data_IF_979399798934
#
_entry.id   IF_979399798934
#
_cell.length_a   1.000
_cell.length_b   1.000
_cell.length_c   1.000
_cell.angle_alpha   90.00
_cell.angle_beta   90.00
_cell.angle_gamma   90.00
#
_symmetry.space_group_name_H-M   'P 1'
#
loop_
_entity.id
_entity.type
_entity.pdbx_description
1 polymer ?
#
# COMPACT_ATOMS: atom_id res chain seq x y z
N UNK A 1 0.72 -10.19 -21.37
CA UNK A 1 0.67 -8.84 -21.47
C UNK A 1 2.46 -9.15 -20.86
N UNK A 2 3.64 -7.85 -21.35
CA UNK A 2 4.49 -7.95 -21.11
C UNK A 2 4.98 -7.47 -19.60
N UNK A 3 5.82 -7.98 -19.68
CA UNK A 3 6.06 -8.06 -18.06
C UNK A 3 6.57 -6.60 -17.21
N UNK A 4 6.64 -5.57 -18.43
CA UNK A 4 6.80 -3.90 -17.46
C UNK A 4 4.86 -3.75 -17.78
N UNK A 5 4.60 -4.43 -17.82
CA UNK A 5 2.82 -3.51 -17.60
C UNK A 5 2.29 -4.15 -16.63
N UNK A 6 2.35 -5.01 -15.85
CA UNK A 6 2.44 -5.90 -15.17
C UNK A 6 2.65 -5.29 -13.37
N UNK A 7 4.23 -4.50 -13.65
CA UNK A 7 4.64 -4.13 -12.56
C UNK A 7 4.36 -2.19 -12.91
N UNK A 8 3.83 -2.15 -13.70
CA UNK A 8 3.34 -0.29 -13.97
C UNK A 8 2.07 -0.62 -13.24
N UNK A 9 1.08 -1.31 -13.08
CA UNK A 9 -0.11 -1.64 -12.49
C UNK A 9 -0.04 -1.59 -10.69
N UNK A 10 1.60 -2.36 -10.65
CA UNK A 10 1.46 -2.33 -9.35
C UNK A 10 1.76 -1.57 -8.53
N UNK A 11 2.97 -0.19 -9.18
CA UNK A 11 3.49 0.91 -9.29
C UNK A 11 1.81 2.14 -9.11
N UNK A 12 1.19 1.61 -9.89
CA UNK A 12 0.10 2.70 -10.22
C UNK A 12 -1.10 2.55 -9.22
N UNK A 13 -1.27 1.38 -8.74
CA UNK A 13 -2.12 0.41 -7.37
C UNK A 13 -1.46 1.39 -5.80
N UNK A 14 -0.46 1.10 -5.69
CA UNK A 14 0.86 1.72 -4.68
C UNK A 14 0.41 3.48 -4.44
N UNK A 15 0.49 3.55 -5.50
CA UNK A 15 0.59 5.34 -5.27
C UNK A 15 -1.07 5.98 -5.26
N UNK A 16 -1.92 5.11 -5.80
CA UNK A 16 -3.37 5.48 -5.34
C UNK A 16 -3.82 5.16 -4.31
N UNK A 17 -3.20 3.97 -3.81
CA UNK A 17 -3.48 4.24 -2.38
C UNK A 17 -2.69 4.68 -1.63
N UNK A 18 -1.68 4.67 -1.42
CA UNK A 18 -1.12 5.96 -0.84
C UNK A 18 -1.70 7.63 -0.91
N UNK A 19 -2.08 8.08 -1.43
CA UNK A 19 -2.45 9.45 -1.84
C UNK A 19 -4.32 8.74 -0.79
N UNK A 20 -4.39 7.82 -1.17
CA UNK A 20 -5.79 7.19 -0.60
C UNK A 20 -6.10 7.75 0.63
N UNK A 21 -4.77 7.17 1.47
CA UNK A 21 -4.39 6.91 2.72
C UNK A 21 -3.81 8.37 3.48
N UNK A 22 -3.31 9.15 3.18
CA UNK A 22 -2.85 9.98 3.25
C UNK A 22 -4.56 11.38 3.53
N UNK A 23 -4.89 11.30 2.56
CA UNK A 23 -6.27 12.00 2.85
C UNK A 23 -7.22 11.39 3.36
N UNK A 24 -7.59 10.67 3.64
CA UNK A 24 -8.60 9.91 4.78
C UNK A 24 -7.95 9.69 5.66
N UNK A 25 -6.45 9.51 6.30
CA UNK A 25 -6.10 9.40 7.91
C UNK A 25 -6.48 10.07 8.44
N UNK A 26 -6.26 11.15 8.58
CA UNK A 26 -7.01 12.33 9.50
C UNK A 26 -8.84 11.86 9.93
N UNK A 27 -9.74 11.34 8.82
CA UNK A 27 -11.18 11.09 9.22
C UNK A 27 -10.92 9.74 9.82
N UNK A 28 -10.06 8.78 9.72
CA UNK A 28 -10.06 7.32 10.13
C UNK A 28 -9.45 7.46 11.54
N UNK A 29 -8.88 8.48 12.00
CA UNK A 29 -8.36 8.54 13.31
C UNK A 29 -9.44 9.70 14.14
N UNK A 30 -10.06 10.25 13.42
CA UNK A 30 -11.38 11.00 14.41
C UNK A 30 -12.50 10.05 14.56
N UNK A 31 -13.19 9.13 13.84
CA UNK A 31 -13.87 8.26 14.44
C UNK A 31 -13.12 6.77 14.88
N UNK A 32 -11.81 6.38 14.83
CA UNK A 32 -11.45 5.46 15.44
C UNK A 32 -10.58 5.59 17.07
N UNK A 33 -10.08 7.26 16.95
CA UNK A 33 -9.67 7.41 18.37
C UNK A 33 -9.57 8.77 18.17
N UNK A 34 -11.49 9.18 18.74
CA UNK A 34 -11.34 10.78 19.10
C UNK A 34 -10.58 10.87 20.41
N UNK A 35 -9.87 12.07 20.35
CA UNK A 35 -9.63 13.03 21.51
C UNK A 35 -7.76 12.81 21.95
N UNK A 36 -7.42 12.07 21.09
CA UNK A 36 -5.95 11.40 21.02
C UNK A 36 -4.93 12.93 20.21
N UNK A 37 -3.46 12.89 20.72
CA UNK A 37 -2.95 13.66 19.72
C UNK A 37 -2.95 13.38 18.82
N UNK A 38 -3.74 14.30 18.09
CA UNK A 38 -4.03 14.15 15.95
C UNK A 38 -2.96 14.03 15.41
N UNK A 39 -2.10 14.84 15.50
CA UNK A 39 -1.46 14.79 14.47
C UNK A 39 0.37 13.94 14.65
N UNK A 40 0.78 13.45 15.86
CA UNK A 40 1.34 12.53 15.83
C UNK A 40 1.11 10.96 15.48
N UNK A 41 -0.59 11.01 15.80
CA UNK A 41 -1.02 9.77 15.73
C UNK A 41 -1.43 9.54 13.88
N UNK A 42 -1.81 10.92 13.06
CA UNK A 42 -2.03 11.17 11.47
C UNK A 42 -0.62 10.53 11.31
N UNK A 43 0.55 11.26 11.51
CA UNK A 43 1.75 10.67 10.70
C UNK A 43 2.23 9.58 10.98
N UNK A 44 2.15 8.74 12.66
CA UNK A 44 2.14 7.27 12.41
C UNK A 44 1.61 6.55 11.91
N UNK A 45 0.10 7.07 11.69
CA UNK A 45 -1.35 5.78 10.94
C UNK A 45 -0.21 5.80 9.49
N UNK A 46 -0.13 7.38 8.75
CA UNK A 46 0.75 7.29 7.37
C UNK A 46 1.80 6.61 7.24
N UNK A 47 2.71 6.56 7.70
CA UNK A 47 4.02 5.56 8.02
C UNK A 47 3.78 3.99 7.98
N UNK A 48 3.20 3.55 8.87
CA UNK A 48 2.90 2.56 9.19
C UNK A 48 1.77 2.00 8.38
N UNK A 49 0.81 2.96 7.57
CA UNK A 49 -0.22 2.72 6.34
C UNK A 49 0.96 2.51 5.51
N UNK A 50 1.71 3.48 4.80
CA UNK A 50 2.56 3.27 3.13
C UNK A 50 3.04 1.81 3.49
N UNK A 51 3.97 1.69 4.82
CA UNK A 51 4.84 0.14 5.29
C UNK A 51 4.39 -0.85 4.19
N UNK A 52 3.12 -0.98 5.37
CA UNK A 52 1.71 -1.93 5.05
C UNK A 52 1.47 -2.43 3.60
N UNK A 53 1.26 -1.35 3.03
CA UNK A 53 0.51 -1.13 1.57
C UNK A 53 2.16 -1.66 0.63
N UNK A 54 2.93 -1.21 1.25
CA UNK A 54 4.41 -1.47 0.62
C UNK A 54 5.04 -3.10 0.43
N UNK A 55 4.74 -3.76 1.79
CA UNK A 55 5.21 -4.81 2.04
C UNK A 55 3.74 -5.63 1.43
N UNK A 56 2.54 -5.36 0.96
CA UNK A 56 1.28 -6.05 0.30
C UNK A 56 1.79 -6.02 -0.94
N UNK A 57 2.60 -5.02 -1.38
CA UNK A 57 2.78 -4.61 -2.85
C UNK A 57 4.04 -6.05 -3.29
N UNK A 58 5.04 -5.69 -2.38
CA UNK A 58 6.05 -6.90 -2.55
C UNK A 58 5.96 -8.20 -2.54
N UNK A 59 4.92 -8.66 -1.66
CA UNK A 59 3.99 -10.28 -1.60
C UNK A 59 3.73 -10.57 -2.64
N UNK A 60 2.64 -9.50 -3.20
CA UNK A 60 2.19 -9.59 -4.82
C UNK A 60 3.30 -9.85 -5.85
N UNK A 61 3.95 -8.89 -5.74
CA UNK A 61 5.14 -8.80 -6.92
C UNK A 61 6.05 -10.38 -7.09
N UNK A 62 6.19 -10.58 -5.39
CA UNK A 62 6.96 -12.27 -5.24
C UNK A 62 6.45 -12.94 -6.13
N UNK A 63 5.12 -12.67 -5.54
CA UNK A 63 3.81 -14.62 -5.79
C UNK A 63 3.69 -14.28 -7.32
N UNK A 64 3.63 -13.38 -8.06
CA UNK A 64 3.88 -12.86 -9.42
C UNK A 64 4.64 -13.42 -10.03
N UNK A 65 6.33 -13.04 -9.32
CA UNK A 65 7.30 -13.78 -10.19
C UNK A 65 7.52 -15.35 -9.97
N UNK A 66 6.98 -15.66 -9.21
CA UNK A 66 7.19 -17.44 -8.23
C UNK A 66 6.16 -17.76 -9.29
N UNK A 67 5.05 -17.41 -9.55
CA UNK A 67 3.61 -18.40 -10.55
C UNK A 67 4.81 -18.32 -12.17
N UNK A 68 4.70 -17.33 -12.78
CA UNK A 68 5.85 -17.08 -13.65
C UNK A 68 6.92 -18.24 -13.78
N UNK A 69 7.72 -18.65 -13.05
CA UNK A 69 8.57 -19.35 -13.05
C UNK A 69 8.06 -21.09 -13.20
N UNK A 70 7.10 -21.50 -12.59
CA UNK A 70 6.30 -22.60 -12.55
C UNK A 70 5.30 -23.04 -13.98
N UNK A 71 5.28 -22.06 -15.00
CA UNK A 71 4.88 -21.98 -15.71
C UNK A 71 6.02 -22.52 -16.99
N UNK A 72 7.24 -22.21 -16.88
CA UNK A 72 8.06 -22.40 -17.47
C UNK A 72 8.91 -23.38 -17.32
N UNK A 73 8.68 -24.27 -16.67
CA UNK A 73 8.90 -25.87 -16.31
C UNK A 73 8.23 -27.11 -16.76
#
# INVERSE_FOLDING_TARGET
MKRGKIVLMHIGIFIVLSILLVLFAESILIVVAPGFHHVEMWIALIIYGILGIFLTLLISCIVFLMKKKKQVQ
#
